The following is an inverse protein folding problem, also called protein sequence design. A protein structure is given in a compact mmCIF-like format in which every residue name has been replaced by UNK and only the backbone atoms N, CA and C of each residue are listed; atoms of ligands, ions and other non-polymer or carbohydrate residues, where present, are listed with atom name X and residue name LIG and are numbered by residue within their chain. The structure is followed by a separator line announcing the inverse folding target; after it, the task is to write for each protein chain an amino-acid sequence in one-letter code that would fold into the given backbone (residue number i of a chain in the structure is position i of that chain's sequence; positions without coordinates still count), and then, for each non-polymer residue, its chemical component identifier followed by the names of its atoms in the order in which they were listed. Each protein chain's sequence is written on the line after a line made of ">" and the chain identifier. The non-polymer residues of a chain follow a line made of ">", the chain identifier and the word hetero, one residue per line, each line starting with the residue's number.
data_IF_742187665152
#
_entry.id   IF_742187665152
#
_cell.length_a   1.000
_cell.length_b   1.000
_cell.length_c   1.000
_cell.angle_alpha   90.00
_cell.angle_beta   90.00
_cell.angle_gamma   90.00
#
_symmetry.space_group_name_H-M   'P 1'
#
loop_
_entity.id
_entity.type
_entity.pdbx_description
1 polymer ?
#
# COMPACT_ATOMS: atom_id res chain seq x y z
N UNK A 1 67.67 -23.39 28.59
CA UNK A 1 66.60 -24.05 27.89
C UNK A 1 65.58 -22.89 27.41
N UNK A 2 65.70 -22.90 26.08
CA UNK A 2 65.06 -21.28 25.91
C UNK A 2 63.70 -21.52 24.55
N UNK A 3 62.59 -21.51 25.01
CA UNK A 3 61.83 -20.67 23.83
C UNK A 3 60.44 -19.98 24.87
N UNK A 4 60.36 -18.69 24.43
CA UNK A 4 59.15 -17.86 24.78
C UNK A 4 58.17 -18.19 24.02
N UNK A 5 56.75 -18.30 24.46
CA UNK A 5 55.40 -18.63 23.68
C UNK A 5 54.80 -17.37 22.95
N UNK A 6 55.25 -16.97 21.73
CA UNK A 6 54.68 -16.10 21.04
C UNK A 6 53.50 -15.87 20.65
N UNK A 7 52.64 -15.37 21.18
CA UNK A 7 50.81 -15.51 20.70
C UNK A 7 51.08 -14.00 19.46
N UNK A 8 50.33 -15.21 18.53
CA UNK A 8 50.41 -14.38 17.26
C UNK A 8 48.73 -13.88 17.39
N UNK A 9 48.38 -12.71 17.20
CA UNK A 9 47.17 -12.33 17.44
C UNK A 9 47.04 -11.78 15.75
N UNK A 10 46.28 -13.22 15.23
CA UNK A 10 45.64 -12.55 14.15
C UNK A 10 44.32 -11.91 13.81
N UNK A 11 44.90 -10.59 13.58
CA UNK A 11 43.84 -9.57 13.10
C UNK A 11 43.26 -9.99 11.66
N UNK A 12 42.17 -10.49 11.60
CA UNK A 12 41.02 -10.47 10.34
C UNK A 12 40.83 -9.21 10.20
N UNK A 13 40.92 -8.86 9.11
CA UNK A 13 40.71 -7.66 8.21
C UNK A 13 38.73 -8.19 7.77
N UNK A 14 38.26 -7.97 8.36
CA UNK A 14 36.81 -7.38 8.14
C UNK A 14 36.78 -6.40 6.76
N UNK A 15 37.32 -6.69 5.30
CA UNK A 15 36.61 -5.92 4.36
C UNK A 15 35.17 -5.34 4.53
N UNK A 16 35.59 -3.81 4.83
CA UNK A 16 34.24 -3.24 4.40
C UNK A 16 33.85 -3.43 3.16
N UNK A 17 32.63 -4.21 2.49
CA UNK A 17 31.73 -4.14 1.95
C UNK A 17 31.06 -2.65 1.45
N UNK A 18 32.02 -1.70 0.49
CA UNK A 18 31.67 -0.72 0.26
C UNK A 18 29.82 -0.57 -0.11
N UNK A 19 29.43 0.11 0.48
CA UNK A 19 28.05 0.06 0.04
C UNK A 19 27.75 0.95 -1.12
N UNK A 20 27.22 0.12 -2.05
CA UNK A 20 26.99 0.36 -3.66
C UNK A 20 26.15 2.29 -3.27
N UNK A 21 27.27 2.94 -4.12
CA UNK A 21 26.33 4.67 -4.10
C UNK A 21 25.45 4.34 -4.71
N UNK A 22 24.23 4.39 -3.84
CA UNK A 22 22.67 4.85 -4.83
C UNK A 22 22.82 6.26 -5.38
N UNK A 23 22.93 6.12 -6.62
CA UNK A 23 23.34 7.48 -7.56
C UNK A 23 21.83 8.39 -7.47
N UNK A 24 21.45 9.50 -7.16
CA UNK A 24 20.37 10.05 -6.90
C UNK A 24 19.88 9.82 -8.24
N UNK A 25 18.31 9.47 -8.22
CA UNK A 25 17.64 9.40 -9.30
C UNK A 25 17.61 11.16 -9.90
N UNK A 26 17.69 11.12 -11.39
CA UNK A 26 17.31 12.17 -11.86
C UNK A 26 16.27 13.11 -11.91
N UNK A 27 16.81 14.75 -11.07
CA UNK A 27 14.99 15.34 -10.88
C UNK A 27 14.45 15.44 -12.25
N UNK A 28 13.07 14.82 -12.08
CA UNK A 28 11.62 14.85 -13.13
C UNK A 28 11.62 16.23 -13.41
N UNK A 29 11.28 16.68 -14.35
CA UNK A 29 11.27 17.72 -14.86
C UNK A 29 10.06 17.81 -15.94
N UNK A 30 8.62 16.68 -15.52
CA UNK A 30 7.48 16.85 -15.76
C UNK A 30 6.83 18.10 -15.53
N UNK A 31 6.72 19.16 -15.69
CA UNK A 31 5.79 19.93 -15.07
C UNK A 31 4.62 20.08 -15.43
N UNK A 32 3.21 20.43 -14.67
CA UNK A 32 1.82 20.09 -14.60
C UNK A 32 1.37 21.71 -15.55
N UNK A 33 1.01 21.52 -16.10
CA UNK A 33 0.53 22.55 -16.96
C UNK A 33 -0.97 23.28 -16.85
N UNK A 34 -1.46 25.04 -16.62
CA UNK A 34 -2.23 24.55 -16.38
C UNK A 34 -3.16 24.19 -17.43
N UNK A 35 -3.49 24.01 -18.60
CA UNK A 35 -4.48 23.02 -18.61
C UNK A 35 -4.84 21.71 -18.32
N UNK A 36 -3.46 20.68 -18.31
CA UNK A 36 -3.26 19.39 -16.97
C UNK A 36 -3.99 19.92 -15.86
N UNK A 37 -3.48 21.21 -15.11
CA UNK A 37 -4.27 21.34 -13.64
C UNK A 37 -5.79 21.30 -13.64
N UNK A 38 -6.13 22.12 -14.77
CA UNK A 38 -8.11 22.01 -15.04
C UNK A 38 -8.46 21.11 -14.93
N UNK A 39 -7.82 20.12 -16.09
CA UNK A 39 -8.36 18.17 -16.03
C UNK A 39 -8.43 17.83 -14.66
N UNK A 40 -7.26 18.04 -13.94
CA UNK A 40 -7.26 17.03 -12.90
C UNK A 40 -8.10 17.51 -11.84
N UNK A 41 -8.23 18.84 -11.95
CA UNK A 41 -9.62 19.70 -10.60
C UNK A 41 -10.45 19.32 -10.95
N UNK A 42 -11.11 19.17 -12.16
CA UNK A 42 -12.11 18.48 -12.73
C UNK A 42 -12.16 17.44 -12.66
N UNK A 43 -11.75 16.57 -12.63
CA UNK A 43 -11.78 14.70 -12.54
C UNK A 43 -11.73 15.09 -10.81
N UNK A 44 -11.01 15.42 -9.90
CA UNK A 44 -10.96 15.41 -8.56
C UNK A 44 -12.75 16.09 -8.02
N UNK A 45 -13.35 17.14 -9.06
CA UNK A 45 -14.62 17.41 -8.43
C UNK A 45 -16.03 16.37 -9.12
N UNK A 46 -15.28 15.89 -10.21
CA UNK A 46 -16.34 14.59 -10.77
C UNK A 46 -16.35 13.54 -9.60
N UNK A 47 -15.34 12.98 -9.13
CA UNK A 47 -14.68 11.79 -8.16
C UNK A 47 -15.76 12.25 -7.03
N UNK A 48 -15.40 13.51 -6.22
CA UNK A 48 -16.17 14.13 -5.21
C UNK A 48 -17.68 13.90 -5.25
N UNK A 49 -18.26 14.03 -6.50
CA UNK A 49 -19.70 14.19 -7.02
C UNK A 49 -20.76 13.18 -7.01
N UNK A 50 -19.87 12.03 -6.98
CA UNK A 50 -19.76 10.87 -7.11
C UNK A 50 -19.75 9.12 -6.33
N UNK A 51 -19.43 10.34 -4.50
CA UNK A 51 -19.27 9.70 -3.81
C UNK A 51 -20.38 9.50 -2.93
N UNK A 52 -20.48 8.20 -2.85
CA UNK A 52 -21.85 7.59 -1.98
C UNK A 52 -22.16 8.06 -0.82
N UNK A 53 -23.17 7.91 0.06
CA UNK A 53 -23.36 7.98 1.48
C UNK A 53 -22.68 7.43 2.54
N UNK A 54 -22.53 6.03 2.54
CA UNK A 54 -21.70 5.04 2.86
C UNK A 54 -20.42 5.63 2.68
N UNK A 55 -19.68 6.58 1.76
CA UNK A 55 -18.38 6.52 1.59
C UNK A 55 -18.07 5.96 0.71
N UNK A 56 -18.37 5.24 0.10
CA UNK A 56 -17.72 4.10 -1.16
C UNK A 56 -18.03 4.98 -2.47
N UNK A 57 -17.30 4.33 -3.40
CA UNK A 57 -17.17 4.50 -4.90
C UNK A 57 -17.80 3.39 -5.34
N UNK A 58 -18.16 3.78 -6.72
CA UNK A 58 -18.81 2.70 -8.18
C UNK A 58 -20.60 3.11 -8.16
N UNK A 59 -20.70 3.57 -9.32
CA UNK A 59 -22.07 3.79 -9.92
C UNK A 59 -22.94 2.89 -10.64
N UNK A 60 -22.20 1.84 -11.75
CA UNK A 60 -22.72 1.45 -12.34
C UNK A 60 -22.84 -0.31 -11.87
N UNK A 61 -23.52 -1.06 -12.66
CA UNK A 61 -24.09 -2.54 -11.74
C UNK A 61 -22.98 -3.41 -11.41
N UNK A 62 -21.52 -3.02 -12.32
CA UNK A 62 -20.45 -3.64 -12.35
C UNK A 62 -19.25 -3.50 -11.38
N UNK A 63 -19.43 -1.76 -11.59
CA UNK A 63 -18.74 -0.69 -10.05
C UNK A 63 -19.30 -1.47 -8.83
N UNK A 64 -19.92 -1.52 -8.82
CA UNK A 64 -21.13 -1.91 -7.53
C UNK A 64 -20.56 -3.53 -6.65
N UNK A 65 -20.00 -4.29 -8.05
CA UNK A 65 -19.34 -5.38 -7.47
C UNK A 65 -18.15 -5.57 -6.23
N UNK A 66 -17.30 -4.18 -7.28
CA UNK A 66 -15.66 -3.85 -6.36
C UNK A 66 -15.54 -2.65 -5.84
N UNK A 67 -16.31 -2.23 -4.53
CA UNK A 67 -16.58 -0.65 -4.53
C UNK A 67 -15.03 -0.88 -3.23
N UNK A 68 -14.71 -1.82 -3.09
CA UNK A 68 -13.48 -1.60 -1.98
C UNK A 68 -12.20 -1.14 -2.95
N UNK A 69 -11.92 -1.78 -4.34
CA UNK A 69 -11.20 -1.28 -5.12
C UNK A 69 -11.05 0.09 -5.66
N UNK A 70 -12.36 0.26 -6.13
CA UNK A 70 -12.79 1.35 -6.81
C UNK A 70 -12.18 2.96 -5.30
N UNK A 71 -13.11 2.55 -4.65
CA UNK A 71 -12.92 3.54 -3.47
C UNK A 71 -11.27 3.70 -3.00
N UNK A 72 -10.36 2.84 -3.21
CA UNK A 72 -9.10 2.76 -2.73
C UNK A 72 -8.43 3.54 -4.02
N UNK A 73 -8.61 2.76 -5.35
CA UNK A 73 -8.31 3.82 -6.23
C UNK A 73 -8.47 5.43 -6.62
N UNK A 74 -10.01 5.89 -6.18
CA UNK A 74 -10.56 6.99 -5.58
C UNK A 74 -9.62 7.59 -4.44
N UNK A 75 -9.36 6.91 -3.44
CA UNK A 75 -8.81 7.68 -2.50
C UNK A 75 -6.87 7.98 -2.48
N UNK A 76 -6.58 6.97 -3.29
CA UNK A 76 -4.98 7.17 -3.98
C UNK A 76 -5.07 8.29 -5.40
N UNK A 77 -6.19 8.89 -5.58
CA UNK A 77 -5.78 10.08 -6.55
C UNK A 77 -6.52 11.42 -5.48
N UNK A 78 -7.21 11.49 -4.73
CA UNK A 78 -7.18 12.31 -3.91
C UNK A 78 -6.14 12.90 -2.83
N UNK A 79 -5.55 11.51 -3.13
CA UNK A 79 -3.83 11.65 -2.02
C UNK A 79 -2.46 12.11 -2.49
N UNK A 80 -2.55 11.41 -4.18
CA UNK A 80 -1.94 12.64 -4.62
C UNK A 80 -1.78 14.18 -5.26
N UNK A 81 -3.37 14.69 -5.34
CA UNK A 81 -3.75 15.92 -5.27
C UNK A 81 -3.38 16.34 -4.11
N UNK A 82 -3.23 15.97 -2.81
CA UNK A 82 -2.65 16.57 -1.50
C UNK A 82 -3.88 16.99 -0.88
N UNK A 83 -4.96 15.79 -0.87
CA UNK A 83 -6.37 15.94 0.20
C UNK A 83 -5.81 14.75 0.77
N UNK A 84 -5.72 15.09 2.09
CA UNK A 84 -6.28 13.87 3.61
C UNK A 84 -7.21 13.98 4.42
N UNK A 85 -7.68 12.89 5.05
CA UNK A 85 -8.52 12.71 5.93
C UNK A 85 -8.60 14.34 7.16
N UNK A 86 -9.52 15.78 6.65
CA UNK A 86 -9.81 16.72 7.36
C UNK A 86 -9.38 17.78 6.87
N UNK A 87 -8.16 17.21 5.36
CA UNK A 87 -7.27 18.31 5.02
C UNK A 87 -7.47 18.69 3.63
N UNK A 88 -7.11 19.85 2.83
CA UNK A 88 -8.05 20.46 1.84
C UNK A 88 -9.28 20.23 1.22
N UNK A 89 -9.46 21.02 0.55
CA UNK A 89 -10.92 20.77 -0.65
C UNK A 89 -11.92 19.44 -0.37
N UNK A 90 -10.97 18.50 -0.35
CA UNK A 90 -11.83 16.88 -0.38
C UNK A 90 -11.64 16.19 0.78
N UNK A 91 -10.82 16.67 1.80
CA UNK A 91 -10.35 16.19 2.74
C UNK A 91 -12.23 15.24 3.73
N UNK A 92 -12.96 16.06 3.44
CA UNK A 92 -14.02 15.47 4.00
C UNK A 92 -14.66 14.22 3.23
N UNK A 93 -14.35 14.43 1.91
CA UNK A 93 -14.62 12.87 0.90
C UNK A 93 -13.61 11.76 1.13
N UNK A 94 -12.04 12.15 1.32
CA UNK A 94 -10.90 11.18 1.68
C UNK A 94 -11.58 10.63 3.33
N UNK A 95 -11.81 11.19 3.94
CA UNK A 95 -12.30 11.35 5.56
C UNK A 95 -13.37 9.88 5.29
N UNK A 96 -14.81 10.39 4.60
CA UNK A 96 -15.75 8.98 4.32
C UNK A 96 -15.03 7.65 3.49
N UNK A 97 -13.87 7.95 2.88
CA UNK A 97 -13.86 7.17 1.83
C UNK A 97 -12.80 5.82 2.69
N UNK A 98 -12.08 6.81 3.82
CA UNK A 98 -10.96 5.83 4.21
C UNK A 98 -11.85 5.00 5.68
N UNK A 99 -12.98 5.60 6.44
CA UNK A 99 -13.53 5.38 6.68
C UNK A 99 -14.74 4.37 6.83
N UNK A 100 -14.91 3.98 4.96
CA UNK A 100 -15.36 2.84 4.71
C UNK A 100 -14.77 1.49 4.74
N UNK A 101 -13.55 2.27 3.99
CA UNK A 101 -12.34 0.96 3.75
C UNK A 101 -12.20 0.84 5.56
N UNK A 102 -11.93 1.03 6.02
CA UNK A 102 -11.63 0.68 7.71
C UNK A 102 -12.67 0.17 8.34
N UNK A 103 -14.12 0.34 7.88
CA UNK A 103 -15.14 -0.58 8.33
C UNK A 103 -15.40 -1.91 7.34
N UNK A 104 -14.69 -2.45 6.02
CA UNK A 104 -14.83 -2.90 5.25
C UNK A 104 -13.89 -4.32 5.81
N UNK A 105 -12.81 -3.49 6.70
CA UNK A 105 -11.70 -4.87 7.33
C UNK A 105 -12.38 -5.69 8.29
N UNK A 106 -12.54 -6.90 8.13
CA UNK A 106 -12.81 -7.60 8.87
C UNK A 106 -12.08 -8.30 9.89
N UNK A 107 -12.59 -9.06 11.02
CA UNK A 107 -11.50 -9.53 11.71
C UNK A 107 -9.81 -10.42 11.20
N UNK A 108 -10.17 -10.97 10.39
CA UNK A 108 -9.25 -11.67 9.79
C UNK A 108 -7.97 -11.40 8.63
N UNK A 109 -8.54 -9.61 8.81
CA UNK A 109 -7.88 -8.43 8.09
C UNK A 109 -8.16 -8.46 6.63
N UNK A 110 -9.35 -9.29 6.16
CA UNK A 110 -9.57 -9.29 4.82
C UNK A 110 -10.69 -8.13 4.71
N UNK A 111 -10.73 -7.70 3.05
CA UNK A 111 -11.76 -6.50 2.99
C UNK A 111 -13.46 -7.26 2.81
N UNK A 112 -14.37 -6.85 3.19
CA UNK A 112 -15.70 -6.87 2.74
C UNK A 112 -15.88 -8.38 2.92
N UNK A 113 -17.11 -9.37 2.80
CA UNK A 113 -17.91 -10.40 2.76
C UNK A 113 -17.21 -11.21 2.40
N UNK A 114 -16.94 -12.58 2.22
CA UNK A 114 -16.10 -13.77 1.59
C UNK A 114 -16.71 -14.54 1.04
N UNK A 115 -17.90 -13.43 0.03
CA UNK A 115 -19.16 -14.36 -0.75
C UNK A 115 -18.70 -13.90 -2.69
N UNK A 116 -17.65 -13.26 -2.75
CA UNK A 116 -16.95 -12.83 -4.22
C UNK A 116 -16.27 -13.36 -5.14
N UNK A 117 -15.27 -14.67 -3.83
CA UNK A 117 -13.98 -15.18 -4.61
C UNK A 117 -12.62 -14.41 -5.23
N UNK A 118 -12.99 -13.30 -5.09
CA UNK A 118 -12.02 -11.86 -6.19
C UNK A 118 -11.19 -11.18 -5.18
N UNK A 119 -11.33 -11.46 -4.21
CA UNK A 119 -10.68 -10.64 -2.39
C UNK A 119 -9.11 -9.87 -3.00
N UNK A 120 -8.73 -10.56 -3.32
CA UNK A 120 -6.80 -10.10 -3.35
C UNK A 120 -6.68 -8.71 -4.37
N UNK A 121 -7.09 -8.56 -4.98
CA UNK A 121 -7.33 -7.46 -6.38
C UNK A 121 -7.34 -6.37 -5.43
N UNK A 122 -8.94 -6.16 -5.25
CA UNK A 122 -9.43 -5.04 -4.48
C UNK A 122 -8.97 -4.88 -2.43
N UNK A 123 -8.59 -5.76 -2.29
CA UNK A 123 -7.50 -6.05 -1.20
C UNK A 123 -6.54 -5.24 -1.33
N UNK A 124 -5.39 -5.47 -2.47
CA UNK A 124 -4.08 -4.93 -2.67
C UNK A 124 -4.46 -3.39 -3.03
N UNK A 125 -5.59 -3.39 -3.82
CA UNK A 125 -5.32 -1.67 -4.14
C UNK A 125 -5.57 -0.42 -2.59
N UNK A 126 -7.14 -1.40 -2.00
CA UNK A 126 -7.22 -0.92 -1.06
C UNK A 126 -6.44 -0.67 0.61
N UNK A 127 -5.45 -1.66 0.60
CA UNK A 127 -4.18 -1.92 1.34
C UNK A 127 -3.15 -0.42 1.17
N UNK A 128 -3.17 -0.51 -0.63
CA UNK A 128 -2.02 0.72 -1.19
C UNK A 128 -2.45 1.93 -0.55
N UNK A 129 -4.17 2.27 -0.66
CA UNK A 129 -4.44 3.59 -0.24
C UNK A 129 -4.38 3.91 1.75
N UNK A 130 -4.39 3.13 2.41
CA UNK A 130 -4.62 2.75 3.77
C UNK A 130 -3.43 3.10 4.00
N UNK A 131 -2.46 2.52 3.72
CA UNK A 131 -0.78 2.66 3.77
C UNK A 131 -0.09 3.78 3.62
N UNK A 132 -0.58 4.63 2.55
CA UNK A 132 -0.29 5.48 1.90
C UNK A 132 -0.85 6.89 3.14
N UNK A 133 -2.36 6.53 3.66
CA UNK A 133 -2.80 7.36 4.33
C UNK A 133 -2.08 7.31 5.68
N UNK A 134 -1.79 5.97 5.75
CA UNK A 134 -1.19 5.85 7.65
C UNK A 134 0.38 6.97 7.49
N UNK A 135 1.05 6.68 6.33
CA UNK A 135 2.43 7.12 6.25
C UNK A 135 2.47 8.49 6.21
N UNK A 136 1.06 9.20 5.76
CA UNK A 136 1.09 10.82 5.53
C UNK A 136 0.32 11.04 7.05
N UNK A 137 -0.42 10.58 7.86
CA UNK A 137 -1.27 10.88 9.11
C UNK A 137 -0.74 9.98 10.41
N UNK A 138 -0.16 8.91 10.31
CA UNK A 138 0.26 8.25 11.55
C UNK A 138 -0.87 8.22 12.63
N UNK A 139 -2.37 8.13 11.92
CA UNK A 139 -3.21 7.62 12.65
C UNK A 139 -2.83 6.37 13.12
N UNK A 140 -3.58 6.32 14.38
CA UNK A 140 -3.53 4.73 14.88
C UNK A 140 -4.86 3.54 14.76
N UNK A 141 -5.48 4.30 14.49
CA UNK A 141 -7.03 3.89 14.07
C UNK A 141 -6.57 2.97 12.61
N UNK A 142 -5.95 3.74 11.74
CA UNK A 142 -5.70 3.30 10.37
C UNK A 142 -4.82 2.17 10.81
N UNK A 143 -3.50 2.42 11.63
CA UNK A 143 -2.25 0.88 11.98
C UNK A 143 -3.16 -0.16 12.22
N UNK A 144 -4.20 -0.16 13.09
CA UNK A 144 -4.57 -1.09 13.91
C UNK A 144 -5.29 -2.28 12.93
N UNK A 145 -5.86 -1.59 11.86
CA UNK A 145 -6.61 -2.03 10.84
C UNK A 145 -5.54 -2.63 9.87
N UNK A 146 -4.20 -1.71 9.57
CA UNK A 146 -3.32 -1.96 8.23
C UNK A 146 -2.59 -2.89 9.22
N UNK A 147 -1.74 -3.69 9.71
CA UNK A 147 -1.34 -4.52 10.56
C UNK A 147 -2.01 -5.43 9.93
N UNK A 148 -3.61 -6.13 10.12
CA UNK A 148 -4.29 -7.13 9.80
C UNK A 148 -4.61 -7.13 7.90
N UNK A 149 -4.21 -6.33 7.55
CA UNK A 149 -4.67 -6.36 5.96
C UNK A 149 -2.97 -7.18 5.66
N UNK A 150 -1.83 -5.95 6.15
CA UNK A 150 -0.87 -7.00 5.99
C UNK A 150 -0.16 -7.83 6.38
N UNK A 151 -0.59 -8.16 7.26
CA UNK A 151 -0.91 -9.89 8.10
C UNK A 151 -1.44 -10.99 6.94
N UNK A 152 -2.57 -10.89 6.47
CA UNK A 152 -2.98 -11.63 5.82
C UNK A 152 -2.54 -11.56 3.99
N UNK A 153 -2.05 -10.74 3.42
CA UNK A 153 -1.36 -10.40 2.25
C UNK A 153 0.09 -11.63 2.72
N UNK A 154 0.84 -11.56 3.83
CA UNK A 154 2.03 -11.93 3.89
C UNK A 154 1.68 -13.54 4.01
N UNK A 155 0.82 -13.81 4.56
CA UNK A 155 0.37 -15.42 4.38
C UNK A 155 -0.02 -16.08 3.70
N UNK A 156 -0.58 -15.02 2.83
CA UNK A 156 -1.09 -15.77 1.57
C UNK A 156 -0.50 -15.50 0.24
N UNK A 157 0.89 -15.36 0.60
CA UNK A 157 1.76 -15.54 -0.67
C UNK A 157 2.46 -17.06 -0.81
N UNK A 158 2.23 -16.98 -2.30
CA UNK A 158 2.81 -18.92 -2.64
C UNK A 158 4.10 -18.64 -2.26
N UNK A 159 4.64 -20.12 -2.59
CA UNK A 159 6.03 -20.55 -2.77
C UNK A 159 7.06 -19.68 -4.33
N UNK A 160 6.28 -19.34 -4.66
CA UNK A 160 7.31 -18.35 -6.08
C UNK A 160 6.60 -16.88 -5.76
N UNK A 161 6.80 -16.60 -4.57
CA UNK A 161 6.52 -15.24 -4.16
C UNK A 161 5.35 -14.23 -4.89
N UNK A 162 4.56 -15.01 -4.69
CA UNK A 162 2.97 -14.58 -6.18
C UNK A 162 2.06 -14.65 -5.42
N UNK A 163 0.76 -14.32 -5.79
CA UNK A 163 -0.58 -13.73 -5.48
C UNK A 163 -1.87 -14.13 -6.25
N UNK A 164 -2.44 -14.64 -5.72
CA UNK A 164 -3.61 -14.70 -7.10
C UNK A 164 -5.15 -13.95 -5.99
N UNK A 165 -6.25 -14.23 -6.73
CA UNK A 165 -7.89 -13.62 -6.06
C UNK A 165 -8.60 -13.95 -4.70
N UNK A 166 -7.84 -15.35 -4.24
CA UNK A 166 -8.33 -15.88 -3.14
C UNK A 166 -7.02 -15.42 -2.25
N UNK A 167 -7.16 -15.02 -0.71
CA UNK A 167 -6.25 -15.30 0.31
C UNK A 167 -5.55 -16.79 0.55
N UNK A 168 -4.98 -17.79 -0.44
CA UNK A 168 -5.02 -18.91 -0.41
C UNK A 168 -3.21 -19.37 -0.92
N UNK A 169 -2.56 -19.95 -0.14
CA UNK A 169 -1.08 -20.24 -0.93
C UNK A 169 -1.31 -21.37 -2.06
N UNK A 170 -1.47 -20.98 -3.30
CA UNK A 170 -1.65 -21.53 -4.61
C UNK A 170 -1.00 -21.14 -5.50
N UNK A 171 -1.61 -20.39 -6.29
CA UNK A 171 -1.45 -19.93 -7.62
C UNK A 171 -0.98 -18.24 -7.73
N UNK A 172 -0.81 -17.84 -8.52
CA UNK A 172 -0.49 -16.45 -8.89
C UNK A 172 -0.63 -15.80 -10.35
N UNK A 173 -0.86 -14.88 -10.09
CA UNK A 173 -1.44 -13.98 -11.16
C UNK A 173 -0.71 -12.42 -10.76
N UNK A 174 0.07 -12.14 -12.04
CA UNK A 174 0.79 -11.19 -12.00
C UNK A 174 0.35 -9.68 -12.10
N UNK A 175 -0.59 -9.17 -11.84
CA UNK A 175 -1.50 -7.93 -11.98
C UNK A 175 -2.22 -7.99 -10.36
N UNK A 176 -2.39 -9.30 -9.76
CA UNK A 176 -2.52 -9.12 -8.23
C UNK A 176 -1.36 -9.37 -7.34
N UNK A 177 -0.29 -9.81 -7.98
CA UNK A 177 0.99 -9.38 -7.42
C UNK A 177 1.62 -8.38 -7.21
N UNK A 178 1.78 -7.63 -8.45
CA UNK A 178 2.04 -6.36 -8.43
C UNK A 178 1.40 -5.60 -7.14
N UNK A 179 0.22 -5.73 -7.29
CA UNK A 179 -0.73 -4.53 -6.09
C UNK A 179 -0.34 -4.89 -4.69
N UNK A 180 -0.01 -6.58 -4.91
CA UNK A 180 -0.15 -6.70 -2.76
C UNK A 180 1.77 -6.15 -2.71
N UNK A 181 2.29 -6.32 -3.61
CA UNK A 181 3.88 -6.06 -3.65
C UNK A 181 4.01 -4.36 -3.28
N UNK A 182 3.24 -3.52 -3.76
CA UNK A 182 2.85 -2.28 -3.49
C UNK A 182 2.21 -2.08 -2.48
N UNK A 183 1.30 -2.97 -2.21
CA UNK A 183 0.67 -2.67 -0.52
C UNK A 183 1.78 -3.09 0.46
N UNK A 184 2.41 -4.00 0.00
CA UNK A 184 3.61 -4.20 1.42
C UNK A 184 4.55 -3.30 1.74
N UNK A 185 5.06 -2.89 0.46
CA UNK A 185 5.83 -1.65 -0.18
C UNK A 185 5.55 -0.08 0.76
N UNK A 186 4.10 0.58 0.32
CA UNK A 186 3.47 1.07 0.98
C UNK A 186 3.36 1.38 2.67
N UNK A 187 2.94 0.17 3.35
CA UNK A 187 3.13 -0.26 4.51
C UNK A 187 4.69 0.07 5.23
N UNK A 188 5.52 -0.56 4.92
CA UNK A 188 6.89 -0.85 5.23
C UNK A 188 7.30 0.76 5.01
N UNK A 189 7.20 1.25 3.83
CA UNK A 189 7.52 2.90 3.98
C UNK A 189 6.96 3.71 5.01
N UNK A 190 5.29 3.50 5.51
CA UNK A 190 5.08 4.05 6.30
C UNK A 190 5.29 3.82 7.80
N UNK A 191 6.38 2.78 7.90
CA UNK A 191 7.06 1.88 9.78
C UNK A 191 6.09 0.93 10.02
N UNK A 192 5.16 -0.17 9.18
CA UNK A 192 5.27 -0.94 9.57
C UNK A 192 6.03 -1.86 9.38
N UNK A 193 5.89 -3.36 10.04
CA UNK A 193 7.18 -4.46 9.95
C UNK A 193 6.48 -5.51 9.09
N UNK A 194 7.71 -5.41 7.91
CA UNK A 194 6.57 -6.28 6.72
C UNK A 194 8.43 -6.98 6.74
N UNK A 195 8.45 -8.43 6.91
CA UNK A 195 9.79 -9.18 6.04
C UNK A 195 9.86 -8.65 4.92
N UNK A 196 11.33 -8.00 4.39
CA UNK A 196 12.36 -7.77 3.36
C UNK A 196 11.99 -8.97 2.14
N UNK A 197 11.87 -10.34 2.71
CA UNK A 197 11.99 -11.25 1.66
C UNK A 197 10.22 -11.54 1.43
N UNK A 198 9.10 -10.93 1.58
CA UNK A 198 8.28 -10.87 1.25
C UNK A 198 7.93 -10.23 0.25
N UNK A 199 9.24 -9.55 -0.21
CA UNK A 199 9.14 -8.24 -1.30
C UNK A 199 9.77 -8.50 -2.02
N UNK A 200 11.12 -9.01 -1.72
CA UNK A 200 12.21 -9.14 -2.95
C UNK A 200 11.49 -10.44 -3.58
#
# INVERSE_FOLDING_TARGET
>A
MTLPRTLVLILTAFGLVAADKVQPRPRDNVKVTPATEKIIQGALKYMASQQKADGSWGSSREEARHPVALTGYVLIAFQAAGNLPGEGPYGKHVTKGMNYLLNQIGPGGIYGKYASGQYMYGHGVATIALGELYGQTKSPIIRAKLEKTIKLIIASQNSQGGWRYRPVVRDADISVTVLQVVALRAAKNAGIDVPQRTID
#
